data_IF_240467125926
#
_entry.id   IF_240467125926
#
_cell.length_a   1.000
_cell.length_b   1.000
_cell.length_c   1.000
_cell.angle_alpha   90.00
_cell.angle_beta   90.00
_cell.angle_gamma   90.00
#
_symmetry.space_group_name_H-M   'P 1'
#
loop_
_entity.id
_entity.type
_entity.pdbx_description
1 polymer ?
#
# COMPACT_ATOMS: atom_id res chain seq x y z
N UNK A 1 15.27 -10.49 -3.13
CA UNK A 1 13.95 -10.73 -2.97
C UNK A 1 13.46 -10.91 -2.27
N UNK A 2 12.53 -11.08 -0.91
CA UNK A 2 12.13 -12.00 0.01
C UNK A 2 11.99 -13.12 0.22
N UNK A 3 10.97 -13.49 -1.22
CA UNK A 3 10.28 -15.05 -1.21
C UNK A 3 11.30 -15.72 -1.20
N UNK A 4 12.67 -16.04 -1.44
CA UNK A 4 14.10 -16.82 -1.76
C UNK A 4 13.99 -17.18 -0.58
N UNK A 5 13.79 -16.69 0.79
CA UNK A 5 14.01 -17.19 1.74
C UNK A 5 12.80 -18.53 1.91
N UNK A 6 11.80 -18.62 1.24
CA UNK A 6 10.48 -19.53 1.27
C UNK A 6 11.15 -20.54 0.30
N UNK A 7 12.36 -20.65 -0.27
CA UNK A 7 12.51 -21.60 -1.30
C UNK A 7 11.45 -21.96 -2.64
N UNK A 8 10.62 -21.08 -2.78
CA UNK A 8 9.97 -21.36 -3.65
C UNK A 8 10.50 -21.05 -5.04
N UNK A 9 11.28 -20.58 -5.45
CA UNK A 9 11.44 -19.89 -6.93
C UNK A 9 12.97 -21.61 -7.49
N UNK A 10 13.21 -22.21 -6.20
CA UNK A 10 14.41 -22.85 -6.63
C UNK A 10 13.89 -24.22 -7.20
N UNK A 11 15.27 -25.19 -8.35
CA UNK A 11 14.25 -25.88 -9.12
C UNK A 11 15.26 -27.53 -8.29
N UNK A 12 15.93 -26.66 -7.62
CA UNK A 12 16.16 -28.24 -6.35
C UNK A 12 16.47 -28.32 -4.97
N UNK A 13 16.19 -28.90 -4.39
CA UNK A 13 16.07 -29.19 -2.56
C UNK A 13 17.89 -29.20 -2.37
N UNK A 14 18.65 -29.56 -2.81
CA UNK A 14 20.25 -28.81 -2.74
C UNK A 14 20.60 -27.41 -2.65
N UNK A 15 20.25 -26.82 -1.31
CA UNK A 15 20.77 -25.11 -1.15
C UNK A 15 21.70 -25.60 -0.25
N UNK A 16 22.03 -24.23 -0.30
CA UNK A 16 22.85 -23.95 0.98
C UNK A 16 21.60 -23.07 1.82
N UNK A 17 21.91 -23.38 2.80
CA UNK A 17 21.24 -22.36 3.93
C UNK A 17 22.18 -21.49 4.88
N UNK A 18 21.80 -19.76 4.65
CA UNK A 18 22.83 -18.93 5.12
C UNK A 18 22.04 -18.27 5.97
N UNK A 19 21.86 -18.72 7.48
CA UNK A 19 21.36 -17.85 9.00
C UNK A 19 21.83 -16.48 8.83
N UNK A 20 20.84 -15.61 8.68
CA UNK A 20 21.36 -14.13 8.34
C UNK A 20 20.51 -13.44 9.76
N UNK A 21 21.46 -12.64 9.96
CA UNK A 21 20.63 -11.64 10.98
C UNK A 21 20.78 -9.82 10.49
N UNK A 22 19.66 -9.53 10.75
CA UNK A 22 20.03 -8.01 10.50
C UNK A 22 19.11 -7.18 11.77
N UNK A 23 19.01 -5.33 11.86
CA UNK A 23 19.18 -5.13 13.41
C UNK A 23 18.26 -4.04 12.34
N UNK A 24 16.39 -3.53 13.18
CA UNK A 24 15.54 -2.80 12.73
C UNK A 24 15.20 -2.15 14.23
N UNK A 25 15.18 -0.81 13.95
CA UNK A 25 15.03 0.17 15.18
C UNK A 25 12.96 0.77 14.64
N UNK A 26 12.27 0.33 15.72
CA UNK A 26 10.82 0.36 15.95
C UNK A 26 10.68 0.95 16.75
N UNK A 27 9.48 1.76 16.43
CA UNK A 27 8.08 2.54 17.38
C UNK A 27 7.58 1.45 18.69
N UNK A 28 7.27 0.52 17.71
CA UNK A 28 6.84 -1.03 18.51
C UNK A 28 7.22 -1.15 19.69
N UNK A 29 6.39 -1.67 20.58
CA UNK A 29 7.40 -1.99 21.32
C UNK A 29 6.18 -3.76 21.98
N UNK A 30 7.32 -4.64 21.87
CA UNK A 30 6.84 -5.76 22.14
C UNK A 30 8.19 -7.15 22.40
N UNK A 31 8.19 -7.86 23.69
CA UNK A 31 9.12 -8.22 24.50
C UNK A 31 9.20 -10.20 23.95
N UNK A 32 10.62 -10.88 23.59
CA UNK A 32 10.42 -12.18 23.51
C UNK A 32 10.84 -12.20 22.25
N UNK A 33 10.59 -13.59 21.44
CA UNK A 33 10.94 -14.00 20.21
C UNK A 33 9.83 -14.63 19.47
N UNK A 34 9.14 -13.85 18.45
CA UNK A 34 8.40 -14.28 17.62
C UNK A 34 8.82 -15.05 16.47
N UNK A 35 8.29 -16.42 16.08
CA UNK A 35 8.41 -16.92 15.01
C UNK A 35 6.82 -16.56 14.08
N UNK A 36 7.51 -15.87 13.11
CA UNK A 36 6.17 -15.44 11.95
C UNK A 36 6.75 -15.99 10.83
N UNK A 37 6.53 -17.24 10.66
CA UNK A 37 6.63 -18.20 9.49
C UNK A 37 8.00 -18.72 8.82
N UNK A 38 8.60 -17.59 8.48
CA UNK A 38 10.25 -18.07 7.26
C UNK A 38 11.31 -17.04 8.30
N UNK A 39 10.55 -16.17 9.15
CA UNK A 39 11.19 -15.05 9.73
C UNK A 39 11.28 -14.74 11.59
N UNK A 40 12.39 -14.65 12.22
CA UNK A 40 12.00 -14.45 13.72
C UNK A 40 12.92 -13.02 13.93
N UNK A 41 11.98 -12.59 14.84
CA UNK A 41 11.86 -11.42 15.53
C UNK A 41 12.04 -11.37 17.02
N UNK A 42 13.15 -10.66 17.42
CA UNK A 42 13.56 -11.00 18.39
C UNK A 42 13.61 -9.20 19.61
N UNK A 43 13.16 -8.87 20.35
CA UNK A 43 13.44 -7.67 21.13
C UNK A 43 14.67 -7.63 21.73
N UNK A 44 15.81 -6.68 21.02
CA UNK A 44 16.84 -6.36 21.94
C UNK A 44 17.15 -5.48 23.19
N UNK A 45 17.72 -5.40 23.85
CA UNK A 45 17.81 -4.99 25.27
C UNK A 45 17.48 -3.39 24.68
N UNK A 46 16.70 -2.53 25.34
CA UNK A 46 17.11 -1.02 24.98
C UNK A 46 16.89 -0.03 25.96
N UNK A 47 17.79 1.43 25.81
CA UNK A 47 17.61 2.25 27.05
C UNK A 47 16.75 3.36 26.11
N UNK A 48 16.23 3.32 25.14
CA UNK A 48 15.83 4.66 24.14
C UNK A 48 14.61 4.63 24.27
N UNK A 49 13.92 5.60 23.45
CA UNK A 49 12.26 5.81 23.26
C UNK A 49 12.08 4.92 21.48
N UNK A 50 13.35 4.40 21.30
CA UNK A 50 12.94 3.56 19.93
C UNK A 50 13.54 2.14 20.55
N UNK A 51 12.74 1.21 20.24
CA UNK A 51 13.77 -0.60 20.50
C UNK A 51 13.98 -0.51 19.06
N UNK A 52 15.22 -1.57 19.33
CA UNK A 52 16.03 -2.73 18.08
C UNK A 52 15.40 -3.67 18.69
N UNK A 53 15.07 -3.90 17.28
CA UNK A 53 14.82 -5.45 16.90
C UNK A 53 15.38 -6.10 15.89
N UNK A 54 16.19 -8.06 16.43
CA UNK A 54 16.96 -8.69 16.05
C UNK A 54 16.04 -9.21 14.94
N UNK A 55 16.35 -9.27 13.72
CA UNK A 55 15.32 -9.86 12.24
C UNK A 55 16.58 -11.15 12.05
N UNK A 56 15.55 -12.24 12.14
CA UNK A 56 16.42 -13.39 11.92
C UNK A 56 15.74 -14.25 10.98
N UNK A 57 16.30 -14.65 9.60
CA UNK A 57 15.64 -15.51 8.66
C UNK A 57 17.10 -16.01 7.37
N UNK A 58 16.58 -17.07 7.24
CA UNK A 58 17.16 -18.32 6.33
C UNK A 58 17.28 -17.86 4.30
N UNK A 59 18.86 -17.14 4.60
CA UNK A 59 18.89 -16.84 2.93
C UNK A 59 19.34 -18.04 2.47
N UNK A 60 18.22 -18.25 1.45
CA UNK A 60 18.67 -19.55 0.81
C UNK A 60 19.60 -19.36 -0.39
N UNK A 61 20.31 -20.24 -0.94
CA UNK A 61 21.23 -20.12 -2.06
C UNK A 61 21.06 -21.53 -2.62
N UNK A 62 20.65 -21.59 -4.15
CA UNK A 62 20.75 -23.09 -5.08
C UNK A 62 22.09 -23.40 -5.04
N UNK A 63 22.37 -24.76 -5.33
CA UNK A 63 23.62 -25.47 -5.21
C UNK A 63 23.63 -25.18 -6.67
N UNK A 64 24.55 -24.44 -7.76
CA UNK A 64 25.11 -24.49 -9.04
C UNK A 64 25.75 -25.61 -9.34
N UNK A 65 25.33 -26.93 -10.41
CA UNK A 65 26.39 -28.22 -10.94
C UNK A 65 27.13 -27.53 -12.02
N UNK A 66 26.90 -26.28 -12.37
CA UNK A 66 27.91 -26.11 -13.55
C UNK A 66 29.34 -25.17 -12.77
N UNK A 67 29.30 -25.15 -11.74
CA UNK A 67 30.79 -24.36 -11.37
C UNK A 67 30.93 -22.81 -11.52
N UNK A 68 29.50 -22.23 -12.11
CA UNK A 68 29.19 -20.92 -11.89
C UNK A 68 29.01 -20.04 -10.81
N UNK A 69 29.04 -19.37 -10.14
CA UNK A 69 28.88 -18.40 -8.93
C UNK A 69 27.12 -17.91 -8.72
N UNK A 70 26.53 -18.33 -8.34
CA UNK A 70 25.15 -18.01 -8.16
C UNK A 70 25.16 -16.26 -7.60
N UNK A 71 24.14 -15.56 -8.31
CA UNK A 71 24.02 -14.44 -7.67
C UNK A 71 23.40 -14.43 -6.45
N UNK A 72 24.19 -13.72 -5.80
CA UNK A 72 23.41 -14.09 -3.99
C UNK A 72 22.90 -12.44 -4.10
N UNK A 73 21.50 -12.91 -3.45
CA UNK A 73 20.24 -11.31 -3.27
C UNK A 73 21.21 -10.83 -1.90
N UNK A 74 21.61 -9.55 -1.96
CA UNK A 74 22.04 -9.22 -0.99
C UNK A 74 21.07 -8.81 0.58
N UNK A 75 21.75 -9.44 1.51
CA UNK A 75 21.43 -9.28 3.07
C UNK A 75 20.19 -7.86 3.12
N UNK A 76 20.74 -7.26 2.75
CA UNK A 76 20.21 -5.19 2.57
C UNK A 76 18.81 -5.85 1.85
N UNK A 77 18.92 -6.28 0.66
CA UNK A 77 17.38 -6.22 0.01
C UNK A 77 16.40 -7.54 0.62
N UNK A 78 16.64 -7.84 1.09
CA UNK A 78 15.80 -8.96 2.24
C UNK A 78 15.55 -7.97 3.24
N UNK A 79 16.15 -7.12 4.07
CA UNK A 79 16.19 -6.49 4.98
C UNK A 79 15.65 -5.43 4.81
N UNK A 80 15.46 -4.58 3.64
CA UNK A 80 14.98 -3.54 3.10
C UNK A 80 13.48 -3.70 2.55
N UNK A 81 13.29 -5.00 2.11
CA UNK A 81 11.57 -5.56 2.33
C UNK A 81 11.22 -5.61 3.42
N UNK A 82 11.65 -6.61 4.19
CA UNK A 82 11.02 -7.36 5.47
C UNK A 82 10.94 -6.24 6.79
N UNK A 83 11.83 -4.70 6.09
CA UNK A 83 10.80 -3.56 7.26
C UNK A 83 9.78 -2.70 6.79
N UNK A 84 9.34 -2.84 5.30
CA UNK A 84 8.11 -2.40 4.77
C UNK A 84 7.33 -3.06 5.22
N UNK A 85 7.17 -4.35 4.78
CA UNK A 85 6.58 -5.41 5.35
C UNK A 85 6.27 -5.19 7.13
N UNK A 86 6.72 -5.71 7.46
CA UNK A 86 6.69 -5.12 9.29
C UNK A 86 6.23 -3.99 9.43
N UNK A 87 6.04 -2.81 8.58
CA UNK A 87 5.87 -1.44 8.81
C UNK A 87 4.54 -1.59 8.75
N UNK A 88 3.99 -2.01 7.70
CA UNK A 88 2.83 -2.34 7.15
C UNK A 88 1.85 -3.14 8.04
N UNK A 89 2.13 -4.53 8.50
CA UNK A 89 1.95 -5.30 8.76
C UNK A 89 1.01 -4.68 10.60
N UNK A 90 2.04 -4.80 11.29
CA UNK A 90 2.15 -3.88 12.49
C UNK A 90 1.68 -2.43 12.54
N UNK A 91 1.27 -1.76 11.37
CA UNK A 91 0.89 -0.12 11.64
C UNK A 91 1.61 0.40 12.45
N UNK A 92 2.98 0.16 12.20
CA UNK A 92 3.84 0.63 12.88
C UNK A 92 5.43 1.39 12.47
N UNK A 93 6.64 1.32 12.81
CA UNK A 93 7.62 2.28 11.96
C UNK A 93 8.73 1.44 11.97
N UNK A 94 9.03 0.54 10.93
CA UNK A 94 10.42 -0.27 10.78
C UNK A 94 11.63 0.66 10.06
N UNK A 95 12.84 0.72 10.74
CA UNK A 95 14.13 1.00 9.92
C UNK A 95 15.26 0.71 10.54
N UNK A 96 15.80 0.47 9.55
CA UNK A 96 17.30 0.32 9.82
C UNK A 96 18.01 1.30 10.30
N UNK A 97 17.07 2.69 10.17
CA UNK A 97 18.42 3.88 11.14
C UNK A 97 17.36 4.11 12.08
N UNK A 98 17.81 4.06 13.30
CA UNK A 98 17.14 4.69 14.72
C UNK A 98 16.84 6.63 14.68
N UNK A 99 17.49 6.94 13.68
CA UNK A 99 17.00 8.42 13.83
C UNK A 99 15.63 8.76 13.08
N UNK A 100 15.96 7.66 11.75
CA UNK A 100 14.30 7.80 10.77
C UNK A 100 13.26 7.71 11.92
N UNK A 101 13.33 6.21 12.81
CA UNK A 101 12.28 6.19 13.40
C UNK A 101 11.72 7.47 14.48
N UNK A 102 12.69 7.72 14.94
CA UNK A 102 12.79 9.06 16.27
C UNK A 102 12.01 10.10 15.47
N UNK A 103 12.49 10.69 14.10
CA UNK A 103 12.12 11.65 13.36
C UNK A 103 10.39 11.63 13.02
N UNK A 104 10.20 10.46 12.51
CA UNK A 104 8.83 10.07 11.69
C UNK A 104 7.62 9.99 13.36
N UNK A 105 8.03 9.41 14.30
CA UNK A 105 7.36 9.31 15.39
C UNK A 105 7.30 9.98 17.03
N UNK A 106 8.35 11.33 16.43
CA UNK A 106 8.53 12.96 17.49
C UNK A 106 6.79 12.97 17.51
N UNK A 107 7.08 13.37 18.80
CA UNK A 107 5.88 13.88 19.53
C UNK A 107 6.28 15.46 19.34
N UNK A 108 4.86 16.29 18.71
CA UNK A 108 5.36 17.93 18.57
C UNK A 108 5.49 18.07 20.10
N UNK A 109 6.56 18.49 19.94
CA UNK A 109 6.86 19.37 21.59
C UNK A 109 5.93 20.63 21.56
N UNK A 110 5.19 21.30 22.72
CA UNK A 110 4.30 22.40 23.52
C UNK A 110 5.25 23.32 23.38
N UNK A 111 4.86 24.27 21.95
CA UNK A 111 5.87 24.98 21.43
C UNK A 111 6.10 25.42 20.04
N UNK A 112 6.03 26.65 18.81
CA UNK A 112 5.73 27.03 17.56
C UNK A 112 6.88 26.25 16.96
N UNK A 113 6.67 25.33 16.26
CA UNK A 113 7.07 23.94 15.39
C UNK A 113 6.38 24.79 14.04
N UNK A 114 7.48 24.87 12.92
CA UNK A 114 7.01 25.74 11.93
C UNK A 114 6.30 24.88 10.84
N UNK A 115 7.15 23.23 11.14
CA UNK A 115 6.50 21.94 9.94
C UNK A 115 5.60 21.19 10.87
N UNK A 116 4.48 20.11 10.28
CA UNK A 116 3.98 19.52 11.06
C UNK A 116 4.70 18.16 10.84
N UNK A 117 4.39 17.55 11.85
CA UNK A 117 5.05 16.30 12.21
C UNK A 117 4.00 15.24 11.90
N UNK A 118 4.73 14.01 11.49
CA UNK A 118 3.64 12.94 10.54
C UNK A 118 2.75 12.54 11.89
N UNK A 119 3.16 12.21 12.85
CA UNK A 119 1.85 12.09 14.57
C UNK A 119 1.02 12.68 14.69
N UNK A 120 0.64 13.95 14.21
CA UNK A 120 -0.61 14.69 13.86
C UNK A 120 -1.62 14.58 13.41
N UNK A 121 -0.93 14.02 11.98
CA UNK A 121 -1.84 12.99 10.72
C UNK A 121 -2.56 11.88 10.98
N UNK A 122 -1.30 10.82 11.72
CA UNK A 122 -2.36 9.99 12.18
C UNK A 122 -1.72 8.63 13.69
N UNK A 123 -3.25 9.05 14.26
CA UNK A 123 -2.96 8.50 15.41
C UNK A 123 -3.32 7.60 15.26
N UNK A 124 -2.56 6.86 16.71
CA UNK A 124 -1.90 5.14 17.14
C UNK A 124 -0.92 4.86 16.46
N UNK A 125 -0.73 4.98 14.90
CA UNK A 125 0.51 4.10 13.86
C UNK A 125 1.93 4.97 14.88
N UNK A 126 1.60 6.03 14.47
CA UNK A 126 3.17 7.03 14.70
C UNK A 126 3.80 7.03 16.24
N UNK A 127 2.93 6.43 17.53
CA UNK A 127 3.03 6.67 18.75
C UNK A 127 4.69 5.99 18.87
N UNK A 128 5.48 6.74 20.01
CA UNK A 128 7.09 6.63 20.38
C UNK A 128 6.80 5.26 21.01
N UNK A 129 5.24 4.98 21.33
CA UNK A 129 5.53 3.28 22.15
C UNK A 129 4.06 2.82 21.81
N UNK A 130 3.88 2.29 20.69
CA UNK A 130 2.96 1.60 20.57
C UNK A 130 3.31 -0.01 20.74
N UNK A 131 2.05 -0.32 21.88
CA UNK A 131 2.34 -1.60 22.31
C UNK A 131 1.76 -2.63 21.42
N UNK A 132 2.64 -3.33 21.08
CA UNK A 132 1.86 -4.74 19.76
C UNK A 132 1.55 -5.79 20.35
N UNK A 133 0.30 -6.49 20.96
CA UNK A 133 0.18 -7.44 21.04
C UNK A 133 0.26 -8.90 20.38
N UNK A 134 0.32 -9.85 21.39
CA UNK A 134 0.59 -11.49 20.90
C UNK A 134 -0.01 -11.61 19.31
N UNK A 135 -1.69 -11.16 19.42
CA UNK A 135 -2.17 -11.67 17.90
C UNK A 135 -2.27 -10.71 17.08
N UNK A 136 -1.42 -9.38 17.29
CA UNK A 136 -1.25 -8.55 16.12
C UNK A 136 -0.18 -9.12 15.44
N UNK A 137 1.21 -9.77 16.57
CA UNK A 137 2.24 -10.31 15.97
C UNK A 137 1.81 -11.61 15.17
N UNK A 138 0.92 -12.28 15.71
CA UNK A 138 -0.03 -13.49 14.97
C UNK A 138 -0.52 -13.16 13.77
N UNK A 139 -1.26 -11.72 14.16
CA UNK A 139 -1.77 -11.52 12.27
C UNK A 139 -0.69 -11.15 11.44
N UNK A 140 0.89 -10.63 11.73
CA UNK A 140 1.67 -10.17 11.19
C UNK A 140 2.60 -11.44 10.51
N UNK A 141 2.43 -12.41 11.39
CA UNK A 141 2.89 -13.83 10.81
C UNK A 141 1.53 -14.17 9.54
N UNK A 142 0.43 -14.60 9.81
CA UNK A 142 -0.47 -14.75 9.13
C UNK A 142 -0.42 -13.74 7.37
N UNK A 143 -0.33 -12.50 7.58
CA UNK A 143 -0.33 -11.79 6.24
C UNK A 143 1.04 -12.10 5.35
N UNK A 144 2.24 -11.55 6.81
CA UNK A 144 3.66 -12.05 5.89
C UNK A 144 3.68 -13.92 5.36
N UNK A 145 3.40 -14.91 5.55
CA UNK A 145 2.68 -16.27 4.93
C UNK A 145 2.38 -15.90 3.86
N UNK A 146 1.17 -15.23 3.49
CA UNK A 146 -0.02 -14.75 2.58
C UNK A 146 0.79 -14.05 1.40
N UNK A 147 1.58 -13.11 2.04
CA UNK A 147 2.47 -12.34 0.83
C UNK A 147 3.37 -13.20 0.04
N UNK A 148 4.13 -13.87 1.00
CA UNK A 148 5.42 -14.78 0.37
C UNK A 148 5.00 -15.70 -0.60
N UNK A 149 3.46 -16.42 -0.21
CA UNK A 149 2.89 -17.72 -1.05
C UNK A 149 2.38 -17.16 -2.45
N UNK A 150 2.58 -15.77 -2.64
CA UNK A 150 2.07 -15.32 -3.79
C UNK A 150 3.08 -15.76 -5.50
N UNK A 151 2.04 -15.25 -6.49
CA UNK A 151 3.53 -15.84 -7.17
C UNK A 151 4.20 -14.80 -7.79
N UNK A 152 5.04 -14.51 -8.23
CA UNK A 152 6.33 -13.06 -7.89
C UNK A 152 5.45 -12.21 -8.61
N UNK A 153 4.59 -12.09 -9.72
CA UNK A 153 4.68 -10.80 -10.88
C UNK A 153 3.17 -10.16 -9.35
N UNK A 154 2.43 -10.75 -8.26
CA UNK A 154 1.60 -11.13 -7.89
C UNK A 154 2.49 -9.90 -6.40
N UNK A 155 3.50 -10.57 -5.81
CA UNK A 155 4.62 -9.77 -4.91
C UNK A 155 4.96 -8.83 -4.96
N UNK A 156 5.58 -8.53 -6.08
CA UNK A 156 6.13 -7.48 -6.71
C UNK A 156 5.16 -6.50 -6.80
N UNK A 157 3.64 -6.68 -7.01
CA UNK A 157 2.87 -5.46 -7.49
C UNK A 157 2.66 -5.29 -6.30
N UNK A 158 2.05 -5.68 -5.05
CA UNK A 158 1.42 -5.23 -3.52
C UNK A 158 3.12 -5.03 -2.62
N UNK A 159 4.15 -5.70 -2.79
CA UNK A 159 5.15 -4.82 -2.10
C UNK A 159 5.55 -3.66 -2.66
N UNK A 160 5.30 -2.96 -3.89
CA UNK A 160 5.51 -1.58 -4.41
C UNK A 160 4.22 -0.66 -3.58
N UNK A 161 3.23 -1.40 -3.38
CA UNK A 161 2.29 -0.39 -2.86
C UNK A 161 2.74 -0.52 -1.49
N UNK A 162 2.83 -1.68 -0.73
CA UNK A 162 3.36 -1.61 0.84
C UNK A 162 4.63 -0.48 0.80
N UNK A 163 5.42 -0.69 0.35
CA UNK A 163 6.70 0.26 -0.24
C UNK A 163 5.69 1.90 -0.57
N UNK A 164 5.14 1.98 -1.38
CA UNK A 164 4.46 3.61 -1.80
C UNK A 164 3.65 4.44 -0.15
N UNK A 165 3.53 3.33 0.44
CA UNK A 165 2.11 3.68 1.21
C UNK A 165 3.63 3.72 2.77
N UNK A 166 3.90 3.31 3.00
CA UNK A 166 5.17 3.49 3.97
C UNK A 166 5.85 4.96 3.38
N UNK A 167 6.42 5.12 2.49
CA UNK A 167 6.92 6.49 1.92
C UNK A 167 5.98 7.17 2.19
N UNK A 168 4.56 7.24 1.68
CA UNK A 168 3.72 8.74 2.12
C UNK A 168 3.89 8.87 3.61
N UNK A 169 3.94 7.88 4.68
CA UNK A 169 4.50 8.32 5.89
C UNK A 169 5.63 9.63 6.04
N UNK A 170 6.78 9.33 5.51
CA UNK A 170 8.15 9.71 5.66
C UNK A 170 7.69 10.89 4.76
N UNK A 171 7.14 11.27 4.27
CA UNK A 171 6.94 12.69 3.48
C UNK A 171 5.77 13.42 3.98
N UNK A 172 4.80 12.62 4.83
CA UNK A 172 4.35 13.85 5.52
C UNK A 172 5.17 15.21 5.95
N UNK A 173 6.10 15.18 6.84
CA UNK A 173 6.56 16.32 7.18
C UNK A 173 7.29 17.41 5.98
N UNK A 174 7.15 16.59 4.89
CA UNK A 174 8.20 17.25 3.74
C UNK A 174 7.27 17.72 2.83
N UNK A 175 6.50 16.82 2.07
CA UNK A 175 5.37 17.34 1.01
C UNK A 175 4.20 16.97 1.18
N UNK A 176 2.77 17.13 2.01
CA UNK A 176 1.95 16.34 2.40
C UNK A 176 1.28 16.03 0.85
N UNK A 177 1.06 17.23 0.03
CA UNK A 177 0.44 16.68 -1.44
C UNK A 177 0.76 15.27 -2.21
N UNK A 178 2.19 15.79 -2.26
CA UNK A 178 3.16 14.16 -2.40
C UNK A 178 2.36 13.11 -1.90
N UNK A 179 2.64 13.17 -0.43
CA UNK A 179 2.63 12.09 0.73
C UNK A 179 0.93 11.62 0.37
N UNK A 180 -0.09 12.74 -0.06
CA UNK A 180 -1.28 12.14 -0.56
C UNK A 180 -1.76 11.72 -1.76
N UNK A 181 -0.85 11.86 -2.73
CA UNK A 181 -0.92 11.33 -3.56
C UNK A 181 -0.23 9.94 -3.92
N UNK A 182 1.15 9.43 -3.01
CA UNK A 182 1.51 8.27 -3.03
C UNK A 182 0.35 7.52 -2.60
N UNK A 183 -0.27 7.90 -1.58
CA UNK A 183 -1.65 7.14 -1.28
C UNK A 183 -2.61 6.64 -2.53
N UNK A 184 -3.01 7.55 -3.47
CA UNK A 184 -3.39 7.25 -4.60
C UNK A 184 -2.88 6.65 -5.41
N UNK A 185 -2.01 6.63 -6.03
CA UNK A 185 -0.98 6.17 -6.79
C UNK A 185 -1.32 4.71 -6.19
N UNK A 186 -1.21 4.42 -5.15
CA UNK A 186 -1.25 3.08 -4.42
C UNK A 186 -2.62 2.07 -5.50
N UNK A 187 -3.31 2.88 -4.73
CA UNK A 187 -4.79 2.38 -4.97
C UNK A 187 -5.17 2.38 -6.60
N UNK A 188 -4.20 3.24 -7.35
CA UNK A 188 -4.68 3.29 -8.85
C UNK A 188 -4.06 1.97 -9.60
N UNK A 189 -2.43 2.20 -9.11
CA UNK A 189 -1.71 0.61 -9.46
C UNK A 189 -2.18 -0.61 -9.28
N UNK A 190 -2.68 -0.57 -7.81
CA UNK A 190 -3.89 -2.10 -7.74
C UNK A 190 -4.50 -1.98 -8.69
N UNK A 191 -5.57 -0.98 -8.83
CA UNK A 191 -7.16 -1.07 -9.73
C UNK A 191 -6.40 -1.20 -11.22
N UNK A 192 -5.33 -0.67 -11.67
CA UNK A 192 -4.79 -1.40 -13.12
C UNK A 192 -4.27 -2.75 -13.27
N UNK A 193 -4.04 -2.90 -12.16
CA UNK A 193 -2.98 -4.67 -12.15
C UNK A 193 -4.33 -5.94 -12.06
N UNK A 194 -5.38 -5.42 -11.25
CA UNK A 194 -6.10 -6.60 -10.66
C UNK A 194 -7.97 -5.75 -10.89
N UNK A 195 -7.79 -4.86 -11.76
CA UNK A 195 -9.31 -4.46 -12.10
C UNK A 195 -9.49 -5.69 -12.94
N UNK A 196 -11.17 -6.02 -13.08
CA UNK A 196 -11.97 -7.10 -14.26
C UNK A 196 -12.66 -6.12 -14.91
N UNK A 197 -12.55 -4.55 -14.99
CA UNK A 197 -13.13 -3.95 -15.44
C UNK A 197 -13.10 -3.97 -17.21
N UNK A 198 -14.36 -4.49 -17.95
CA UNK A 198 -14.06 -4.59 -19.31
C UNK A 198 -14.44 -3.58 -20.09
N UNK A 199 -14.02 -2.09 -21.06
CA UNK A 199 -15.04 -1.16 -20.98
C UNK A 199 -15.52 -1.89 -21.91
N UNK A 200 -16.49 -0.83 -22.62
CA UNK A 200 -17.61 -0.85 -23.84
C UNK A 200 -17.84 0.50 -24.78
N UNK A 201 -18.46 0.41 -25.73
CA UNK A 201 -18.47 1.53 -26.49
C UNK A 201 -18.71 2.76 -25.55
N UNK A 202 -20.38 2.44 -25.08
CA UNK A 202 -21.01 3.60 -23.77
C UNK A 202 -19.61 4.17 -22.93
N UNK A 203 -18.65 3.74 -22.97
CA UNK A 203 -17.30 4.08 -22.18
C UNK A 203 -17.14 5.42 -22.49
N UNK A 204 -16.75 5.45 -24.09
CA UNK A 204 -16.39 6.27 -25.02
C UNK A 204 -16.49 7.82 -25.07
N UNK A 205 -15.36 9.07 -24.56
CA UNK A 205 -16.26 10.09 -24.49
C UNK A 205 -17.09 10.77 -25.37
N UNK A 206 -18.62 11.21 -24.64
CA UNK A 206 -19.71 11.18 -25.42
C UNK A 206 -19.44 12.31 -26.53
N UNK A 207 -18.35 13.16 -26.72
CA UNK A 207 -18.44 14.21 -27.95
C UNK A 207 -17.55 13.76 -28.90
N UNK A 208 -16.61 12.46 -28.79
CA UNK A 208 -15.94 12.16 -29.46
C UNK A 208 -16.69 10.72 -30.11
N UNK A 209 -17.56 9.62 -29.21
CA UNK A 209 -18.28 8.92 -29.76
C UNK A 209 -19.23 9.63 -31.05
N UNK A 210 -20.19 10.64 -30.36
CA UNK A 210 -20.82 11.26 -31.26
C UNK A 210 -20.00 11.65 -32.42
N UNK A 211 -19.08 12.10 -32.71
CA UNK A 211 -18.10 12.10 -34.00
C UNK A 211 -18.03 11.05 -34.52
N UNK A 212 -17.22 10.41 -34.12
CA UNK A 212 -17.30 8.96 -34.86
C UNK A 212 -18.45 8.38 -35.69
N UNK A 213 -19.59 8.30 -34.80
CA UNK A 213 -20.89 7.76 -35.40
C UNK A 213 -21.34 8.56 -36.34
N UNK A 214 -21.04 9.54 -36.84
CA UNK A 214 -21.08 10.77 -37.81
C UNK A 214 -19.89 10.24 -38.84
N UNK A 215 -18.98 9.51 -38.93
CA UNK A 215 -18.04 8.66 -39.65
C UNK A 215 -18.90 7.84 -40.12
N UNK A 216 -19.55 7.00 -38.86
CA UNK A 216 -19.31 5.21 -39.27
C UNK A 216 -20.68 4.99 -40.13
N UNK A 217 -21.77 6.24 -40.22
CA UNK A 217 -22.37 5.82 -41.39
C UNK A 217 -22.27 5.98 -42.84
N UNK A 218 -21.35 6.29 -43.06
CA UNK A 218 -20.45 6.33 -44.55
C UNK A 218 -19.72 4.48 -44.29
N UNK A 219 -19.16 3.82 -43.74
CA UNK A 219 -18.70 2.95 -43.53
C UNK A 219 -19.54 1.66 -43.17
N UNK A 220 -19.16 0.25 -43.81
CA UNK A 220 -20.27 -0.81 -43.49
C UNK A 220 -20.16 -1.01 -41.95
N UNK A 221 -20.84 -2.07 -42.01
CA UNK A 221 -21.35 -2.47 -40.31
C UNK A 221 -19.99 -2.81 -39.58
N UNK A 222 -19.56 -4.07 -40.52
CA UNK A 222 -18.23 -5.05 -39.99
C UNK A 222 -16.67 -4.10 -39.25
N UNK A 223 -16.72 -3.09 -40.14
CA UNK A 223 -15.65 -2.34 -39.63
C UNK A 223 -15.88 -1.73 -39.02
N UNK A 224 -17.65 -0.61 -38.87
CA UNK A 224 -17.52 0.00 -37.68
C UNK A 224 -17.03 -0.91 -36.82
N UNK A 225 -17.72 -2.45 -36.15
CA UNK A 225 -17.35 -3.19 -35.25
C UNK A 225 -16.03 -3.46 -34.65
N UNK A 226 -15.43 -3.44 -36.08
CA UNK A 226 -13.43 -3.57 -35.71
C UNK A 226 -13.34 -2.75 -35.40
N UNK A 227 -13.66 -1.18 -35.70
CA UNK A 227 -12.92 0.31 -35.22
C UNK A 227 -13.61 0.18 -33.71
N UNK A 228 -14.48 -0.14 -33.24
CA UNK A 228 -15.08 0.35 -31.80
C UNK A 228 -14.53 -0.70 -31.11
N UNK A 229 -14.01 -1.93 -31.64
CA UNK A 229 -13.04 -3.35 -30.49
C UNK A 229 -11.87 -2.41 -30.53
N UNK A 230 -11.08 -2.09 -31.94
CA UNK A 230 -10.07 -1.43 -31.48
C UNK A 230 -9.72 0.06 -30.46
N UNK A 231 -10.72 0.67 -30.32
CA UNK A 231 -10.94 2.13 -29.74
C UNK A 231 -11.47 2.13 -28.36
N UNK A 232 -11.96 0.58 -27.79
CA UNK A 232 -12.69 0.40 -26.72
C UNK A 232 -11.52 -0.49 -25.99
N UNK A 233 -10.45 -0.90 -26.66
CA UNK A 233 -9.26 -1.90 -25.94
C UNK A 233 -8.50 -0.55 -25.41
N UNK A 234 -8.53 0.62 -25.51
CA UNK A 234 -7.79 1.84 -25.25
C UNK A 234 -7.74 1.45 -23.21
N UNK A 235 -6.20 1.13 -22.98
CA UNK A 235 -6.46 0.82 -21.71
C UNK A 235 -6.97 2.31 -20.41
N UNK A 236 -6.54 3.76 -21.23
CA UNK A 236 -6.90 4.66 -20.72
C UNK A 236 -9.00 5.12 -20.47
N UNK A 237 -9.40 3.87 -20.95
CA UNK A 237 -10.99 4.45 -20.79
C UNK A 237 -11.37 4.48 -19.36
N UNK A 238 -12.47 5.22 -18.89
CA UNK A 238 -12.95 4.69 -17.69
C UNK A 238 -12.15 5.24 -16.27
N UNK A 239 -10.94 5.55 -16.25
CA UNK A 239 -9.59 4.87 -15.50
C UNK A 239 -10.63 5.27 -14.24
N UNK A 240 -10.67 6.26 -13.79
CA UNK A 240 -11.37 6.86 -12.55
C UNK A 240 -12.87 5.76 -12.02
N UNK A 241 -13.19 5.67 -13.25
CA UNK A 241 -14.61 4.30 -12.77
C UNK A 241 -13.96 3.28 -12.71
N UNK A 242 -13.10 2.48 -13.26
CA UNK A 242 -12.41 1.48 -12.67
C UNK A 242 -11.60 1.59 -11.50
N UNK A 243 -10.43 2.87 -11.51
CA UNK A 243 -10.46 2.77 -9.77
C UNK A 243 -11.40 2.78 -8.50
N UNK A 244 -12.28 3.53 -8.94
CA UNK A 244 -13.46 3.52 -7.88
C UNK A 244 -14.15 2.20 -8.26
N UNK A 245 -14.90 1.71 -9.12
CA UNK A 245 -15.11 0.20 -8.59
C UNK A 245 -13.94 -0.96 -7.56
N UNK A 246 -12.70 -0.93 -8.47
CA UNK A 246 -12.09 -1.77 -7.28
C UNK A 246 -11.97 -1.75 -6.00
N UNK A 247 -11.78 -0.02 -5.73
CA UNK A 247 -11.22 0.26 -4.26
C UNK A 247 -12.77 -0.20 -3.34
N UNK A 248 -14.11 0.06 -4.21
CA UNK A 248 -14.91 -0.52 -3.32
C UNK A 248 -15.47 -1.55 -3.13
N UNK A 249 -14.99 -2.38 -4.62
CA UNK A 249 -15.06 -4.17 -3.93
C UNK A 249 -14.05 -4.61 -3.29
N UNK A 250 -13.05 -3.66 -2.77
CA UNK A 250 -11.73 -4.15 -1.72
C UNK A 250 -11.89 -3.59 -0.23
N UNK A 251 -13.12 -3.07 -0.28
CA UNK A 251 -13.29 -2.65 1.38
C UNK A 251 -14.50 -3.11 1.86
N UNK A 252 -14.80 -3.73 2.92
CA UNK A 252 -15.49 -4.48 3.67
C UNK A 252 -16.01 -4.06 4.24
N UNK A 253 -17.54 -4.30 4.78
CA UNK A 253 -18.69 -3.94 5.77
C UNK A 253 -17.57 -3.16 6.87
N UNK A 254 -17.10 -3.97 7.41
CA UNK A 254 -16.48 -3.71 9.06
C UNK A 254 -15.58 -2.38 8.98
N UNK A 255 -14.92 -1.96 7.91
CA UNK A 255 -14.24 -0.31 7.42
C UNK A 255 -15.08 0.12 7.57
N UNK A 256 -16.37 0.76 7.70
CA UNK A 256 -17.49 1.59 8.25
C UNK A 256 -18.03 1.34 9.23
N UNK A 257 -17.69 0.28 9.96
CA UNK A 257 -17.81 0.28 11.47
C UNK A 257 -17.73 1.18 12.48
N UNK A 258 -18.34 1.63 13.32
CA UNK A 258 -17.60 2.37 14.54
C UNK A 258 -16.70 2.49 15.38
N UNK A 259 -15.88 3.63 15.37
CA UNK A 259 -14.53 3.68 16.46
C UNK A 259 -14.76 4.13 17.32
N UNK A 260 -14.38 4.46 18.78
CA UNK A 260 -14.21 5.33 19.37
C UNK A 260 -13.34 6.73 18.85
N UNK A 261 -14.05 7.68 19.25
CA UNK A 261 -12.64 8.87 19.21
C UNK A 261 -12.46 8.90 18.01
N UNK A 262 -13.21 8.50 16.51
CA UNK A 262 -12.89 8.59 15.41
C UNK A 262 -14.19 8.98 14.27
N UNK A 263 -14.26 10.07 13.76
CA UNK A 263 -15.49 9.98 12.87
C UNK A 263 -15.17 9.38 11.41
N UNK A 264 -15.69 8.38 11.30
CA UNK A 264 -15.83 7.21 10.61
C UNK A 264 -16.99 7.90 9.05
N UNK A 265 -15.98 7.76 8.04
CA UNK A 265 -16.71 8.34 6.45
C UNK A 265 -17.52 6.82 6.45
N UNK A 266 -18.83 7.62 6.06
CA UNK A 266 -20.38 6.89 5.48
C UNK A 266 -19.98 6.10 3.96
N UNK A 267 -20.96 4.73 4.27
CA UNK A 267 -21.14 4.68 2.85
C UNK A 267 -21.55 5.42 1.69
N UNK A 268 -22.09 5.81 1.71
CA UNK A 268 -22.75 7.12 0.64
C UNK A 268 -21.87 8.36 0.52
N UNK A 269 -20.79 8.64 1.41
CA UNK A 269 -19.88 9.36 1.13
C UNK A 269 -18.99 9.00 0.56
N UNK A 270 -18.31 7.78 1.05
CA UNK A 270 -17.05 7.07 0.61
C UNK A 270 -16.82 7.31 -0.53
N UNK A 271 -17.84 6.84 -1.78
CA UNK A 271 -17.64 6.93 -3.35
C UNK A 271 -17.43 8.47 -3.41
N UNK A 272 -18.11 9.53 -2.88
CA UNK A 272 -17.76 11.38 -3.34
C UNK A 272 -16.52 11.62 -2.83
N UNK A 273 -15.89 10.81 -1.48
CA UNK A 273 -14.49 11.25 -0.78
C UNK A 273 -13.73 10.44 -1.89
N UNK A 274 -13.73 9.06 -2.70
CA UNK A 274 -12.80 8.52 -3.61
C UNK A 274 -12.57 9.75 -4.83
N UNK A 275 -13.66 9.77 -5.30
CA UNK A 275 -13.90 10.44 -6.60
C UNK A 275 -12.92 11.59 -6.42
N UNK A 276 -13.35 12.83 -5.31
CA UNK A 276 -12.29 13.44 -4.92
C UNK A 276 -11.06 13.65 -5.09
N UNK A 277 -10.40 12.48 -4.01
CA UNK A 277 -9.07 11.90 -3.82
C UNK A 277 -8.69 11.81 -4.73
N UNK A 278 -9.22 11.01 -6.30
CA UNK A 278 -8.68 10.90 -7.34
C UNK A 278 -8.25 12.48 -8.38
N UNK A 279 -9.15 12.55 -8.37
CA UNK A 279 -8.97 14.10 -8.95
C UNK A 279 -8.10 15.15 -8.21
N UNK A 280 -8.12 15.25 -7.14
CA UNK A 280 -6.90 16.21 -6.13
C UNK A 280 -5.54 15.50 -6.61
N UNK A 281 -5.05 13.95 -6.57
CA UNK A 281 -4.14 13.74 -7.15
C UNK A 281 -3.92 13.35 -8.70
N UNK A 282 -4.96 13.99 -9.32
CA UNK A 282 -4.66 14.34 -10.85
C UNK A 282 -4.43 15.66 -11.32
N UNK A 283 -4.88 16.53 -10.31
CA UNK A 283 -4.63 17.65 -10.52
C UNK A 283 -3.29 18.38 -9.82
N UNK A 284 -2.51 17.54 -8.86
CA UNK A 284 -0.93 17.48 -8.13
C UNK A 284 -0.56 16.73 -9.60
N UNK A 285 -0.34 16.03 -10.05
CA UNK A 285 0.23 15.18 -10.94
C UNK A 285 0.62 15.90 -12.12
N UNK A 286 -0.49 16.77 -12.77
CA UNK A 286 -0.73 17.21 -13.98
C UNK A 286 -0.27 18.25 -14.42
N UNK A 287 -0.69 19.05 -12.95
CA UNK A 287 -1.05 20.78 -12.33
C UNK A 287 0.26 21.45 -11.51
N UNK A 288 0.97 20.20 -10.62
CA UNK A 288 1.46 20.59 -9.58
C UNK A 288 0.80 21.37 -8.77
N UNK A 289 -0.55 21.49 -8.60
CA UNK A 289 -1.43 22.23 -7.83
C UNK A 289 -1.51 21.40 -6.06
N UNK A 290 -1.51 21.90 -5.46
CA UNK A 290 -0.92 21.48 -4.17
C UNK A 290 -2.57 20.79 -2.96
N UNK A 291 -1.91 20.05 -2.46
CA UNK A 291 -2.99 19.78 -1.76
C UNK A 291 -4.38 21.08 -0.89
N UNK A 292 -5.63 20.98 -0.97
CA UNK A 292 -6.14 22.49 -0.53
C UNK A 292 -6.00 22.79 1.08
N UNK A 293 -5.71 24.04 1.41
CA UNK A 293 -5.33 24.22 2.98
C UNK A 293 -5.96 23.53 3.67
N UNK A 294 -7.11 23.15 3.73
CA UNK A 294 -7.65 22.26 4.89
C UNK A 294 -7.38 21.13 5.40
N UNK A 295 -6.66 20.41 3.72
CA UNK A 295 -6.55 18.93 4.12
C UNK A 295 -5.06 18.86 4.53
N UNK A 296 -4.46 19.66 4.24
CA UNK A 296 -3.20 20.24 5.09
C UNK A 296 -2.96 20.31 6.59
N UNK A 297 -3.72 20.50 7.00
CA UNK A 297 -4.26 21.11 8.77
C UNK A 297 -3.78 19.23 9.33
N UNK A 298 -3.48 19.29 10.27
CA UNK A 298 -3.41 17.81 10.97
C UNK A 298 -4.67 18.03 11.65
N UNK A 299 -5.46 19.10 12.19
CA UNK A 299 -6.64 19.13 13.12
C UNK A 299 -7.84 18.47 12.16
N UNK A 300 -7.63 18.14 11.02
CA UNK A 300 -8.95 17.62 10.61
C UNK A 300 -8.57 16.10 10.09
N UNK A 301 -7.38 15.54 10.35
CA UNK A 301 -7.04 14.21 10.04
C UNK A 301 -6.73 13.43 11.39
N UNK A 302 -6.78 13.74 12.37
CA UNK A 302 -5.91 12.98 13.38
C UNK A 302 -7.03 12.17 13.58
N UNK A 303 -8.62 12.71 13.70
CA UNK A 303 -9.88 11.67 13.71
C UNK A 303 -10.55 11.63 13.47
N UNK A 304 -10.48 11.90 11.70
CA UNK A 304 -11.34 11.77 10.94
C UNK A 304 -11.30 11.14 10.13
N UNK A 305 -12.35 10.40 8.87
CA UNK A 305 -11.60 9.81 8.08
C UNK A 305 -12.08 10.62 6.86
N UNK A 306 -12.78 11.75 7.06
CA UNK A 306 -13.45 12.69 6.17
C UNK A 306 -13.37 14.02 6.67
N UNK A 307 -13.60 15.44 5.15
CA UNK A 307 -13.64 16.63 5.82
C UNK A 307 -14.41 16.95 4.85
N UNK A 308 -15.57 17.98 5.56
CA UNK A 308 -16.80 18.25 4.74
C UNK A 308 -16.42 19.65 4.59
N UNK A 309 -16.06 20.40 3.25
CA UNK A 309 -16.23 21.76 2.72
C UNK A 309 -17.01 22.07 1.16
N UNK A 310 -17.68 23.11 1.31
CA UNK A 310 -18.82 23.61 0.00
C UNK A 310 -19.51 22.58 -0.36
N UNK A 311 -19.98 21.42 0.69
CA UNK A 311 -21.20 20.56 0.22
C UNK A 311 -20.06 19.44 -0.66
N UNK A 312 -18.76 19.42 -0.31
CA UNK A 312 -18.39 17.83 -0.92
C UNK A 312 -17.57 17.66 0.49
N UNK A 313 -17.59 15.78 0.25
CA UNK A 313 -16.85 15.53 1.49
C UNK A 313 -15.64 14.96 0.70
N UNK A 314 -14.33 15.09 1.29
CA UNK A 314 -12.72 14.77 0.97
C UNK A 314 -11.96 13.98 2.10
N UNK A 315 -11.67 12.79 1.88
CA UNK A 315 -10.74 11.89 2.75
C UNK A 315 -9.66 13.12 3.21
N UNK A 316 -9.64 13.13 4.51
CA UNK A 316 -8.03 13.45 5.00
C UNK A 316 -7.02 12.05 4.85
N UNK A 317 -6.01 12.65 5.01
CA UNK A 317 -4.53 11.99 4.46
C UNK A 317 -4.78 10.93 5.49
N UNK A 318 -5.35 10.59 6.87
CA UNK A 318 -5.46 9.54 7.76
C UNK A 318 -6.88 8.13 7.27
N UNK A 319 -7.98 8.65 7.05
CA UNK A 319 -8.75 8.64 6.15
C UNK A 319 -8.48 7.42 4.74
N UNK A 320 -7.38 8.35 4.12
CA UNK A 320 -7.17 7.68 2.61
C UNK A 320 -5.98 6.63 3.04
N UNK A 321 -5.12 7.31 4.43
CA UNK A 321 -4.31 6.12 4.78
C UNK A 321 -4.71 4.71 4.82
N UNK A 322 -5.99 4.41 5.82
CA UNK A 322 -7.29 3.55 6.05
C UNK A 322 -7.29 2.66 5.32
N UNK A 323 -7.83 3.54 3.92
CA UNK A 323 -8.54 3.05 2.84
C UNK A 323 -7.57 2.19 2.11
N UNK A 324 -6.05 2.55 1.81
CA UNK A 324 -5.20 2.30 1.19
C UNK A 324 -4.52 0.54 2.16
N UNK A 325 -4.60 0.87 3.19
CA UNK A 325 -4.20 -0.35 4.26
C UNK A 325 -5.43 -1.69 3.81
N UNK A 326 -6.69 -0.98 4.19
CA UNK A 326 -8.01 -1.98 4.19
C UNK A 326 -7.60 -2.74 2.29
N UNK A 327 -7.62 -2.15 1.50
CA UNK A 327 -7.26 -2.23 0.01
C UNK A 327 -6.23 -3.28 -0.10
N UNK A 328 -5.14 -3.16 -0.19
CA UNK A 328 -3.60 -4.19 -0.05
C UNK A 328 -4.09 -5.33 0.73
N UNK A 329 -4.26 -5.48 1.97
CA UNK A 329 -4.94 -6.33 3.06
C UNK A 329 -5.76 -7.42 2.48
N UNK A 330 -6.82 -6.28 2.20
CA UNK A 330 -7.84 -7.31 1.19
C UNK A 330 -7.62 -8.43 -0.13
N UNK A 331 -6.92 -7.54 -1.10
CA UNK A 331 -6.02 -8.19 -2.39
C UNK A 331 -5.14 -8.75 -1.93
N UNK A 332 -4.54 -8.87 -1.28
CA UNK A 332 -3.40 -9.65 -1.05
C UNK A 332 -4.12 -11.45 -0.29
N UNK A 333 -4.94 -11.31 0.51
CA UNK A 333 -5.95 -12.54 0.77
C UNK A 333 -6.42 -13.10 -0.18
N UNK A 334 -7.05 -12.28 -1.30
CA UNK A 334 -8.48 -12.65 -2.43
C UNK A 334 -7.16 -13.53 -3.52
N UNK A 335 -6.23 -12.74 -3.76
CA UNK A 335 -5.12 -13.59 -4.83
C UNK A 335 -4.95 -14.76 -4.58
N UNK A 336 -4.77 -15.13 -3.38
CA UNK A 336 -4.40 -16.98 -2.93
C UNK A 336 -5.78 -17.61 -3.47
N UNK A 337 -6.86 -17.20 -3.26
CA UNK A 337 -8.14 -17.83 -3.35
C UNK A 337 -8.35 -18.29 -4.52
N UNK A 338 -7.75 -17.47 -5.51
CA UNK A 338 -8.02 -17.55 -6.92
C UNK A 338 -6.51 -18.12 -7.59
N UNK A 339 -5.66 -17.97 -7.21
CA UNK A 339 -4.56 -18.78 -7.73
C UNK A 339 -4.21 -20.13 -7.86
N UNK A 340 -5.13 -20.98 -7.13
CA UNK A 340 -5.13 -22.49 -7.11
C UNK A 340 -5.96 -23.01 -8.51
N UNK A 341 -6.23 -22.24 -9.54
CA UNK A 341 -6.81 -22.63 -10.48
C UNK A 341 -7.05 -22.14 -12.13
N UNK A 342 -6.59 -21.19 -11.86
CA UNK A 342 -6.23 -20.36 -13.60
C UNK A 342 -5.30 -19.91 -13.60
N UNK A 343 -4.41 -20.55 -14.46
CA UNK A 343 -3.05 -20.62 -15.02
C UNK A 343 -2.31 -21.35 -15.75
N UNK A 344 -2.88 -22.35 -16.55
CA UNK A 344 -2.25 -23.21 -17.09
C UNK A 344 -2.20 -22.93 -18.16
#
# INVERSE_FOLDING_TARGET
>A
MLQIITGKFYNSEDRYHNDCKGILYSNASFRGIYDIGHVKIEAAESLGSVDPYIVMYDNQLQKSHSGFELVKVGDEEILRQLKNILSFALDAVFDEDKSTVERICRKKESGRGKYPVPSEFINGTLDISKNVSDDEMKSCGVFLEQLLALNREDYINILNCIVAYNASVRLLSEDISLAYSMLVYCLESLAQSYDSYTPIWDDYKEDKKNALEKVFKTIDEETVEKIKGILVKDEHLKLSKRFQEFVVGHVGDEFFNYREKRKIVGKEEFLVALVNAYNIRSKYAHMLKPLMKHLRMSEFSKNADVFEFQHNVYFTYSGLFRVVREVIYNITFSLQKTGFGARI
#
